data_IF_938775484946
#
_entry.id   IF_938775484946
#
_cell.length_a   1.000
_cell.length_b   1.000
_cell.length_c   1.000
_cell.angle_alpha   90.00
_cell.angle_beta   90.00
_cell.angle_gamma   90.00
#
_symmetry.space_group_name_H-M   'P 1'
#
loop_
_entity.id
_entity.type
_entity.pdbx_description
1 polymer ?
#
# COMPACT_ATOMS: atom_id res chain seq x y z
N UNK A 1 -14.08 3.13 -7.85
CA UNK A 1 -12.94 3.37 -7.15
C UNK A 1 -13.49 4.48 -6.36
N UNK A 2 -12.48 4.44 -5.28
CA UNK A 2 -13.12 5.78 -4.02
C UNK A 2 -12.27 6.92 -4.65
N UNK A 3 -12.24 7.92 -3.34
CA UNK A 3 -11.85 9.27 -3.84
C UNK A 3 -10.32 9.58 -4.58
N UNK A 4 -9.95 10.25 -4.78
CA UNK A 4 -8.12 10.66 -5.20
C UNK A 4 -7.48 10.23 -4.03
N UNK A 5 -7.53 10.70 -2.94
CA UNK A 5 -6.47 9.94 -1.53
C UNK A 5 -6.83 8.50 -1.42
N UNK A 6 -7.84 8.05 -1.96
CA UNK A 6 -8.21 6.42 -2.20
C UNK A 6 -7.51 5.55 -2.92
N UNK A 7 -7.16 6.09 -4.21
CA UNK A 7 -6.43 5.43 -5.32
C UNK A 7 -5.11 5.85 -5.23
N UNK A 8 -4.27 6.87 -4.81
CA UNK A 8 -3.28 7.31 -4.49
C UNK A 8 -2.91 6.23 -3.35
N UNK A 9 -3.15 5.87 -2.17
CA UNK A 9 -3.17 4.80 -1.02
C UNK A 9 -2.80 3.44 -1.95
N UNK A 10 -3.89 3.24 -2.88
CA UNK A 10 -4.23 2.01 -3.19
C UNK A 10 -3.05 1.65 -4.40
N UNK A 11 -2.31 2.75 -5.36
CA UNK A 11 -1.40 2.92 -6.36
C UNK A 11 -0.50 2.71 -5.27
N UNK A 12 0.11 3.84 -4.70
CA UNK A 12 1.45 3.42 -3.78
C UNK A 12 1.60 1.90 -2.99
N UNK A 13 0.46 1.35 -2.52
CA UNK A 13 0.59 -0.37 -2.37
C UNK A 13 0.61 -1.24 -3.18
N UNK A 14 0.37 -0.84 -4.50
CA UNK A 14 0.51 -1.65 -5.55
C UNK A 14 1.84 -1.99 -5.86
N UNK A 15 2.80 -0.50 -6.32
CA UNK A 15 3.83 -0.50 -6.58
C UNK A 15 5.01 -1.01 -5.16
N UNK A 16 4.83 -1.09 -4.14
CA UNK A 16 5.09 -1.26 -2.99
C UNK A 16 5.00 -3.23 -3.22
N UNK A 17 3.93 -3.49 -3.90
CA UNK A 17 4.13 -5.43 -4.32
C UNK A 17 5.23 -5.62 -5.20
N UNK A 18 4.92 -4.46 -6.43
CA UNK A 18 5.44 -4.64 -7.38
C UNK A 18 7.15 -4.61 -7.20
N UNK A 19 7.34 -4.20 -5.82
CA UNK A 19 9.30 -3.80 -5.68
C UNK A 19 9.59 -5.02 -4.76
N UNK A 20 8.96 -5.68 -4.29
CA UNK A 20 9.21 -6.99 -3.69
C UNK A 20 8.97 -8.12 -4.71
N UNK A 21 8.71 -7.97 -5.75
CA UNK A 21 8.66 -9.31 -6.67
C UNK A 21 10.16 -8.72 -7.22
N UNK A 22 10.46 -7.31 -7.87
CA UNK A 22 11.75 -7.31 -8.33
C UNK A 22 13.04 -7.53 -7.28
N UNK A 23 13.01 -7.36 -6.57
CA UNK A 23 13.87 -8.07 -4.92
C UNK A 23 13.34 -7.66 -3.86
N UNK A 24 14.19 -9.05 -2.81
CA UNK A 24 13.71 -9.15 -1.71
C UNK A 24 14.29 -8.13 -0.67
N UNK A 25 15.58 -7.24 -1.80
CA UNK A 25 15.94 -6.55 -0.81
C UNK A 25 15.35 -5.39 -0.21
N UNK A 26 14.17 -4.83 -0.86
CA UNK A 26 13.20 -3.65 -0.70
C UNK A 26 12.25 -3.88 0.30
N UNK A 27 12.24 -5.63 1.30
CA UNK A 27 11.26 -5.39 2.08
C UNK A 27 11.67 -5.05 3.23
N UNK A 28 12.94 -5.11 3.77
CA UNK A 28 13.05 -4.56 4.72
C UNK A 28 12.76 -2.20 4.94
N UNK A 29 13.37 -1.47 4.01
CA UNK A 29 12.60 -0.18 3.77
C UNK A 29 11.33 -0.21 3.77
N UNK A 30 10.87 -0.91 2.68
CA UNK A 30 9.68 -0.97 2.32
C UNK A 30 8.46 -1.26 3.92
N UNK A 31 9.15 -2.29 4.37
CA UNK A 31 8.82 -2.34 5.98
C UNK A 31 8.67 -1.26 6.90
N UNK A 32 9.72 -0.36 7.05
CA UNK A 32 9.57 0.56 7.68
C UNK A 32 9.04 1.33 7.61
N UNK A 33 8.93 1.72 5.98
CA UNK A 33 7.91 2.82 5.71
C UNK A 33 6.68 2.68 5.83
N UNK A 34 6.40 1.46 6.37
CA UNK A 34 4.65 1.22 6.21
C UNK A 34 4.01 1.05 5.14
N UNK A 35 4.40 1.00 3.58
CA UNK A 35 3.72 0.57 2.76
C UNK A 35 3.13 -1.49 2.55
N UNK A 36 3.98 -1.55 3.20
CA UNK A 36 3.52 -3.00 2.88
C UNK A 36 1.84 -3.62 3.94
N UNK A 37 1.58 -2.58 4.56
CA UNK A 37 0.26 -2.72 5.29
C UNK A 37 -0.76 -2.03 4.74
N UNK A 38 -1.90 -3.25 4.39
CA UNK A 38 -2.98 -2.16 3.51
C UNK A 38 -4.01 -1.76 4.63
N UNK A 39 -4.58 -0.63 4.09
CA UNK A 39 -5.04 0.74 5.24
C UNK A 39 -5.96 0.02 5.25
N UNK A 40 -6.80 -0.51 6.52
CA UNK A 40 -7.97 -1.57 6.89
C UNK A 40 -9.29 -0.22 6.98
N UNK A 41 -8.97 1.14 6.54
CA UNK A 41 -10.09 1.85 6.75
C UNK A 41 -11.43 1.94 5.95
N UNK A 42 -12.40 1.84 6.13
CA UNK A 42 -13.27 1.61 5.42
C UNK A 42 -14.99 2.49 6.00
N UNK A 43 -15.69 3.13 5.20
CA UNK A 43 -16.61 3.68 5.56
C UNK A 43 -17.68 2.30 6.09
N UNK A 44 -18.18 2.85 7.39
CA UNK A 44 -19.23 2.24 8.26
C UNK A 44 -20.59 2.27 7.96
N UNK A 45 -21.01 1.54 7.94
CA UNK A 45 -22.51 1.28 7.34
C UNK A 45 -23.27 1.72 8.88
N UNK A 46 -25.09 2.74 8.13
CA UNK A 46 -25.67 3.14 8.80
C UNK A 46 -26.41 2.71 9.20
#
# INVERSE_FOLDING_TARGET
GGGVSGQAGAIRHGIARALLQASEEYRIPLKRAGFLTRDPRMKERK
#
